data_IF_580655096720
#
_entry.id   IF_580655096720
#
_cell.length_a   1.000
_cell.length_b   1.000
_cell.length_c   1.000
_cell.angle_alpha   90.00
_cell.angle_beta   90.00
_cell.angle_gamma   90.00
#
_symmetry.space_group_name_H-M   'P 1'
#
loop_
_entity.id
_entity.type
_entity.pdbx_description
1 polymer ?
#
# COMPACT_ATOMS: atom_id res chain seq x y z
N UNK A 1 9.08 43.86 -47.28
CA UNK A 1 9.68 42.21 -47.89
C UNK A 1 8.45 41.09 -46.53
N UNK A 2 7.97 40.50 -47.84
CA UNK A 2 7.23 39.33 -47.19
C UNK A 2 8.00 38.27 -46.88
N UNK A 3 7.90 38.28 -45.51
CA UNK A 3 8.49 36.62 -45.00
C UNK A 3 7.08 36.03 -44.55
N UNK A 4 6.83 35.58 -45.61
CA UNK A 4 5.59 34.34 -44.95
C UNK A 4 6.56 33.31 -45.24
N UNK A 5 5.58 32.81 -43.81
CA UNK A 5 5.76 31.55 -42.70
C UNK A 5 5.97 30.76 -44.20
N UNK A 6 6.85 30.17 -44.23
CA UNK A 6 7.87 28.96 -45.27
C UNK A 6 7.33 27.69 -44.16
N UNK A 7 6.57 26.73 -44.76
CA UNK A 7 5.86 25.53 -44.43
C UNK A 7 6.62 24.67 -43.05
N UNK A 8 7.10 24.18 -42.26
CA UNK A 8 7.55 23.52 -41.66
C UNK A 8 7.89 22.39 -42.11
N UNK A 9 6.73 21.32 -42.66
CA UNK A 9 6.32 20.38 -43.36
C UNK A 9 5.13 20.30 -44.42
N UNK A 10 5.95 20.00 -45.62
CA UNK A 10 5.18 19.41 -46.51
C UNK A 10 4.70 18.30 -46.91
N UNK A 11 3.06 18.22 -47.07
CA UNK A 11 2.84 16.87 -47.09
C UNK A 11 1.78 16.61 -48.35
N UNK A 12 2.64 15.32 -48.83
CA UNK A 12 2.18 14.58 -50.19
C UNK A 12 0.40 14.92 -50.32
N UNK A 13 -0.42 14.36 -49.00
CA UNK A 13 -1.72 14.73 -49.25
C UNK A 13 -2.58 15.48 -48.80
N UNK A 14 -3.97 15.48 -49.18
CA UNK A 14 -4.26 16.90 -48.69
C UNK A 14 -4.94 16.93 -47.63
N UNK A 15 -4.68 18.30 -47.10
CA UNK A 15 -4.88 18.61 -44.99
C UNK A 15 -6.01 17.83 -44.53
N UNK A 16 -6.96 17.61 -45.29
CA UNK A 16 -8.16 17.12 -44.78
C UNK A 16 -8.12 15.53 -44.65
N UNK A 17 -7.77 15.10 -45.54
CA UNK A 17 -7.32 13.32 -45.44
C UNK A 17 -6.24 13.18 -44.40
N UNK A 18 -5.25 14.24 -44.10
CA UNK A 18 -4.73 13.49 -43.22
C UNK A 18 -5.22 13.84 -41.67
N UNK A 19 -5.42 14.87 -41.70
CA UNK A 19 -6.49 15.31 -40.09
C UNK A 19 -7.81 14.04 -39.72
N UNK A 20 -8.36 13.53 -40.87
CA UNK A 20 -9.34 12.56 -41.20
C UNK A 20 -8.26 11.24 -40.76
N UNK A 21 -7.50 10.64 -40.91
CA UNK A 21 -6.64 9.61 -40.52
C UNK A 21 -5.67 10.04 -39.18
N UNK A 22 -5.39 10.92 -38.77
CA UNK A 22 -4.61 11.07 -37.44
C UNK A 22 -6.00 11.42 -36.54
N UNK A 23 -7.07 11.94 -36.63
CA UNK A 23 -8.49 12.19 -35.36
C UNK A 23 -8.83 10.98 -35.14
N UNK A 24 -8.97 9.56 -35.33
CA UNK A 24 -9.32 7.98 -34.51
C UNK A 24 -8.13 7.89 -34.08
N UNK A 25 -6.48 7.61 -34.70
CA UNK A 25 -5.39 7.50 -34.05
C UNK A 25 -5.34 8.45 -32.30
N UNK A 26 -5.58 9.72 -32.64
CA UNK A 26 -5.03 10.52 -31.48
C UNK A 26 -6.09 10.29 -30.43
N UNK A 27 -7.07 10.08 -30.75
CA UNK A 27 -8.60 9.43 -29.44
C UNK A 27 -7.81 8.40 -28.93
N UNK A 28 -7.89 7.27 -30.31
CA UNK A 28 -7.46 6.06 -29.50
C UNK A 28 -5.69 5.91 -28.78
N UNK A 29 -4.95 6.87 -28.75
CA UNK A 29 -4.20 7.03 -27.99
C UNK A 29 -4.17 7.98 -26.61
N UNK A 30 -5.09 8.57 -26.80
CA UNK A 30 -5.72 9.33 -25.26
C UNK A 30 -5.96 8.20 -24.35
N UNK A 31 -7.42 7.62 -24.81
CA UNK A 31 -7.88 6.32 -23.75
C UNK A 31 -6.57 5.60 -23.66
N UNK A 32 -5.93 5.06 -24.43
CA UNK A 32 -5.12 4.14 -23.89
C UNK A 32 -3.78 4.71 -22.67
N UNK A 33 -3.73 5.94 -22.92
CA UNK A 33 -3.15 7.15 -22.36
C UNK A 33 -3.71 6.76 -21.01
N UNK A 34 -5.05 7.69 -20.77
CA UNK A 34 -5.64 7.28 -19.63
C UNK A 34 -5.62 6.03 -18.81
N UNK A 35 -5.61 4.69 -19.92
CA UNK A 35 -6.07 3.67 -19.17
C UNK A 35 -4.82 3.38 -18.08
N UNK A 36 -3.93 3.38 -18.88
CA UNK A 36 -1.82 3.18 -18.21
C UNK A 36 -2.00 4.55 -16.85
N UNK A 37 -2.65 5.37 -16.85
CA UNK A 37 -2.54 6.48 -15.78
C UNK A 37 -3.02 6.20 -14.73
N UNK A 38 -4.62 5.46 -14.93
CA UNK A 38 -4.97 5.16 -13.87
C UNK A 38 -4.76 3.70 -13.68
N UNK A 39 -3.92 2.78 -14.04
CA UNK A 39 -3.64 1.52 -13.65
C UNK A 39 -2.30 2.15 -12.96
N UNK A 40 -1.23 2.76 -13.24
CA UNK A 40 -0.75 3.32 -12.39
C UNK A 40 -1.11 4.48 -11.11
N UNK A 41 -1.99 4.53 -11.28
CA UNK A 41 -2.68 5.63 -9.97
C UNK A 41 -3.47 4.28 -8.76
N UNK A 42 -3.55 3.48 -9.64
CA UNK A 42 -4.18 2.31 -8.96
C UNK A 42 -3.36 1.37 -8.37
N UNK A 43 -1.90 1.32 -8.83
CA UNK A 43 -1.07 0.65 -7.73
C UNK A 43 -0.60 1.08 -7.33
N UNK A 44 -0.06 2.48 -7.49
CA UNK A 44 0.55 3.60 -6.43
C UNK A 44 -0.49 3.26 -4.90
N UNK A 45 -1.84 3.81 -4.96
CA UNK A 45 -3.07 3.99 -4.20
C UNK A 45 -2.72 2.83 -3.24
N UNK A 46 -2.45 1.08 -3.79
CA UNK A 46 -2.22 -0.07 -3.48
C UNK A 46 -0.85 -0.34 -2.16
N UNK A 47 -0.07 0.17 -3.14
CA UNK A 47 1.01 -0.07 -2.58
C UNK A 47 1.01 0.95 -1.17
N UNK A 48 0.59 2.34 -1.33
CA UNK A 48 0.34 3.04 -0.38
C UNK A 48 -0.56 2.79 0.88
N UNK A 49 -2.00 1.93 0.74
CA UNK A 49 -2.48 1.20 1.52
C UNK A 49 -1.66 -0.10 2.07
N UNK A 50 -0.89 -0.52 1.46
CA UNK A 50 -0.31 -2.18 1.99
C UNK A 50 0.48 -1.58 3.17
N UNK A 51 1.24 -0.60 2.89
CA UNK A 51 2.23 0.30 3.67
C UNK A 51 2.18 0.37 5.04
N UNK A 52 0.75 0.93 5.06
CA UNK A 52 0.20 1.57 6.25
C UNK A 52 -0.63 0.22 6.55
N UNK A 53 -0.86 -0.34 5.93
CA UNK A 53 -1.53 -1.63 6.79
C UNK A 53 -0.20 -2.77 7.46
N UNK A 54 0.90 -2.61 6.70
CA UNK A 54 1.63 -2.96 7.09
C UNK A 54 2.73 -2.62 8.49
N UNK A 55 2.50 -1.56 8.17
CA UNK A 55 2.78 -0.32 9.98
C UNK A 55 1.90 -0.81 10.85
N UNK A 56 0.68 -0.68 10.63
CA UNK A 56 -0.24 -1.19 11.67
C UNK A 56 -0.09 -2.65 12.37
N UNK A 57 0.14 -3.58 11.16
CA UNK A 57 0.80 -4.78 12.00
C UNK A 57 1.30 -5.21 12.34
N UNK A 58 2.70 -3.93 12.68
CA UNK A 58 3.97 -4.06 13.04
C UNK A 58 3.62 -3.88 14.37
N UNK A 59 2.96 -2.46 14.59
CA UNK A 59 2.13 -1.85 16.17
C UNK A 59 1.44 -3.12 16.43
N UNK A 60 0.68 -3.49 15.91
CA UNK A 60 -0.37 -4.77 16.82
C UNK A 60 0.84 -5.82 17.51
N UNK A 61 1.55 -6.16 16.49
CA UNK A 61 2.33 -6.92 17.02
C UNK A 61 3.31 -7.20 18.01
N UNK A 62 3.44 -5.05 18.28
CA UNK A 62 4.30 -4.85 19.26
C UNK A 62 3.61 -5.19 20.79
N UNK A 63 2.27 -4.51 20.39
CA UNK A 63 1.18 -4.73 22.07
C UNK A 63 0.88 -6.05 22.29
N UNK A 64 0.84 -6.75 21.36
CA UNK A 64 0.14 -8.42 21.14
C UNK A 64 1.73 -8.77 22.27
N UNK A 65 2.69 -8.69 21.68
CA UNK A 65 3.98 -9.18 22.28
C UNK A 65 4.11 -8.52 23.63
N UNK A 66 3.56 -7.42 24.12
CA UNK A 66 4.15 -6.76 25.48
C UNK A 66 3.32 -7.52 26.30
N UNK A 67 1.62 -7.48 25.80
CA UNK A 67 0.43 -8.29 26.31
C UNK A 67 0.77 -9.87 26.74
N UNK A 68 0.97 -10.48 25.91
CA UNK A 68 1.81 -11.74 25.71
C UNK A 68 2.51 -12.00 27.21
N UNK A 69 3.86 -11.33 27.03
CA UNK A 69 5.31 -10.70 28.43
C UNK A 69 4.46 -10.72 29.42
N UNK A 70 3.02 -10.03 29.78
CA UNK A 70 2.55 -9.59 31.27
C UNK A 70 1.87 -10.70 31.86
N UNK A 71 1.37 -11.24 30.72
CA UNK A 71 0.35 -12.34 31.23
C UNK A 71 1.53 -13.41 31.04
N UNK A 72 2.18 -13.53 30.54
CA UNK A 72 3.31 -14.94 31.17
C UNK A 72 3.83 -15.07 31.65
N UNK A 73 4.18 -13.52 33.08
CA UNK A 73 4.31 -13.17 33.83
C UNK A 73 3.57 -13.46 35.14
N UNK A 74 2.39 -13.23 34.66
CA UNK A 74 1.53 -13.15 36.07
C UNK A 74 0.86 -14.62 35.88
N UNK A 75 0.99 -15.41 34.87
CA UNK A 75 0.75 -17.02 35.34
C UNK A 75 1.82 -17.61 36.02
N UNK A 76 3.56 -17.05 36.02
CA UNK A 76 4.04 -17.67 36.09
C UNK A 76 4.56 -17.14 37.88
N UNK A 77 3.95 -16.04 38.23
CA UNK A 77 3.54 -15.42 39.87
C UNK A 77 2.41 -15.75 40.51
N UNK A 78 1.44 -16.55 39.56
CA UNK A 78 0.42 -17.10 40.07
C UNK A 78 0.70 -18.24 41.08
N UNK A 79 1.32 -19.59 39.23
CA UNK A 79 1.81 -20.77 39.95
C UNK A 79 2.75 -20.94 41.01
N UNK A 80 3.87 -19.62 41.26
CA UNK A 80 4.51 -19.58 42.48
C UNK A 80 3.98 -19.65 43.85
N UNK A 81 2.75 -18.40 43.81
CA UNK A 81 2.24 -18.23 45.06
C UNK A 81 1.20 -19.63 45.65
N UNK A 82 0.66 -20.50 44.84
CA UNK A 82 -0.41 -21.90 44.67
C UNK A 82 1.01 -22.72 45.25
N UNK A 83 1.88 -22.98 44.56
CA UNK A 83 2.89 -23.69 45.14
C UNK A 83 3.24 -23.42 46.64
N UNK A 84 3.66 -21.99 46.80
CA UNK A 84 4.23 -21.76 47.98
C UNK A 84 3.21 -22.09 49.18
N UNK A 85 2.00 -21.58 48.53
CA UNK A 85 0.84 -21.66 49.55
C UNK A 85 0.47 -22.95 49.89
N UNK A 86 0.66 -23.79 48.98
CA UNK A 86 0.46 -25.48 49.26
C UNK A 86 1.20 -26.02 50.34
N UNK A 87 2.73 -25.56 50.16
CA UNK A 87 3.58 -26.08 50.93
C UNK A 87 3.48 -25.22 51.96
N UNK A 88 3.32 -24.13 52.44
CA UNK A 88 3.08 -24.26 53.67
C UNK A 88 1.66 -24.31 54.82
N UNK A 89 0.42 -24.73 53.67
CA UNK A 89 -0.96 -25.54 54.16
C UNK A 89 -0.43 -26.84 54.93
N UNK A 90 1.21 -27.66 54.38
CA UNK A 90 1.47 -29.08 54.56
C UNK A 90 2.68 -28.88 56.04
N UNK A 91 3.01 -27.61 56.57
CA UNK A 91 3.67 -27.66 57.55
C UNK A 91 2.92 -28.39 58.85
N UNK A 92 3.52 -29.09 59.59
CA UNK A 92 2.88 -28.85 60.92
C UNK A 92 2.81 -27.39 62.08
N UNK A 93 1.05 -27.72 62.21
CA UNK A 93 1.07 -27.07 63.43
C UNK A 93 1.80 -27.53 64.81
N UNK A 94 3.08 -26.81 64.90
CA UNK A 94 3.07 -26.59 66.29
C UNK A 94 2.48 -25.79 67.49
#
# INVERSE_FOLDING_TARGET
MNDGCVPLMEFEQDPAQILDAMMPLYLNSQVLKALQESLASELAARMGAMSNATDNAVELTKELSIAYNRERQAKITGEILEIVSGAEALKPID
#
